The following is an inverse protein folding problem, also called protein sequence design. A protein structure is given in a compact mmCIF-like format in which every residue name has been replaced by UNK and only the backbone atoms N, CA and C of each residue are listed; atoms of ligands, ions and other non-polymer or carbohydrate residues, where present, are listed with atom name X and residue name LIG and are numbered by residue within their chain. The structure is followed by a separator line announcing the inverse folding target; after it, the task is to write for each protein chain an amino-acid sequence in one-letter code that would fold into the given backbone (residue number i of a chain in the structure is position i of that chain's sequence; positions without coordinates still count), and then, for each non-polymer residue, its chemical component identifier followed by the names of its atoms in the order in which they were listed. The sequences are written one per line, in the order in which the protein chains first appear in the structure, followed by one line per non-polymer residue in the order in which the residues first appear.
data_IF_308403903947
#
_entry.id   IF_308403903947
#
_cell.length_a   1.000
_cell.length_b   1.000
_cell.length_c   1.000
_cell.angle_alpha   90.00
_cell.angle_beta   90.00
_cell.angle_gamma   90.00
#
_symmetry.space_group_name_H-M   'P 1'
#
loop_
_entity.id
_entity.type
_entity.pdbx_description
1 polymer ?
#
# COMPACT_ATOMS: atom_id res chain seq x y z
N UNK A 1 15.35 -0.65 2.94
CA UNK A 1 15.72 -2.34 3.10
C UNK A 1 15.47 -2.91 3.50
N UNK A 2 14.60 -3.91 2.69
CA UNK A 2 13.54 -4.55 3.27
C UNK A 2 14.33 -5.90 4.57
N UNK A 3 13.73 -6.31 5.43
CA UNK A 3 14.57 -7.04 6.02
C UNK A 3 14.71 -8.38 5.68
N UNK A 4 14.26 -9.27 4.41
CA UNK A 4 14.45 -10.55 3.88
C UNK A 4 15.89 -9.78 2.70
N UNK A 5 15.72 -8.56 2.62
CA UNK A 5 17.03 -8.16 1.91
C UNK A 5 18.51 -8.11 2.95
N UNK A 6 18.19 -8.17 4.28
CA UNK A 6 19.58 -8.24 5.12
C UNK A 6 19.46 -9.68 5.39
N UNK A 7 18.62 -10.58 5.83
CA UNK A 7 18.51 -11.79 5.82
C UNK A 7 18.96 -12.59 4.62
N UNK A 8 18.98 -12.19 3.42
CA UNK A 8 20.03 -12.60 2.33
C UNK A 8 21.34 -12.44 2.30
N UNK A 9 21.70 -10.91 2.60
CA UNK A 9 23.08 -10.45 2.94
C UNK A 9 23.83 -11.07 3.70
N UNK A 10 22.64 -11.45 5.13
CA UNK A 10 22.91 -12.00 6.28
C UNK A 10 23.96 -13.86 5.78
N UNK A 11 23.81 -14.33 5.04
CA UNK A 11 23.79 -15.41 4.25
C UNK A 11 23.09 -16.40 4.78
N UNK A 12 21.89 -16.58 5.28
CA UNK A 12 20.82 -17.28 5.80
C UNK A 12 20.58 -18.70 4.97
N UNK A 13 20.53 -19.43 5.24
CA UNK A 13 20.48 -20.84 3.96
C UNK A 13 19.02 -21.12 3.87
N UNK A 14 18.09 -20.44 4.38
CA UNK A 14 16.53 -20.71 4.07
C UNK A 14 16.28 -19.80 2.47
N UNK A 15 17.26 -18.53 2.23
CA UNK A 15 17.04 -17.86 0.86
C UNK A 15 18.42 -17.92 -0.32
N UNK A 16 18.73 -19.26 0.23
CA UNK A 16 19.77 -19.37 -0.97
C UNK A 16 19.42 -20.58 -2.03
N UNK A 17 19.80 -20.42 -3.35
CA UNK A 17 20.27 -18.93 -3.83
C UNK A 17 19.37 -17.73 -4.19
N UNK A 18 18.70 -17.21 -3.64
CA UNK A 18 18.31 -16.02 -4.04
C UNK A 18 19.42 -14.33 -4.10
N UNK A 19 19.61 -14.10 -5.35
CA UNK A 19 20.55 -13.10 -5.67
C UNK A 19 19.56 -12.03 -4.79
N UNK A 20 20.66 -10.45 -4.28
CA UNK A 20 19.61 -10.02 -3.94
C UNK A 20 18.74 -8.94 -5.14
N UNK A 21 18.82 -8.99 -6.40
CA UNK A 21 18.65 -8.45 -7.79
C UNK A 21 17.35 -9.16 -8.32
N UNK A 22 17.36 -10.33 -7.36
CA UNK A 22 16.34 -11.34 -8.42
C UNK A 22 15.21 -11.68 -7.41
N UNK A 23 14.52 -10.26 -8.20
CA UNK A 23 13.36 -10.16 -7.81
C UNK A 23 12.00 -10.93 -8.27
N UNK A 24 12.32 -11.76 -9.26
CA UNK A 24 11.08 -13.04 -10.03
C UNK A 24 10.88 -13.87 -8.36
N UNK A 25 11.78 -13.91 -7.44
CA UNK A 25 11.13 -14.93 -6.29
C UNK A 25 10.75 -14.60 -5.15
N UNK A 26 10.30 -13.28 -5.39
CA UNK A 26 9.66 -12.49 -4.49
C UNK A 26 7.76 -12.52 -5.11
N UNK A 27 7.43 -12.66 -3.77
CA UNK A 27 5.87 -12.40 -3.72
C UNK A 27 5.48 -11.44 -2.79
N UNK A 28 4.90 -10.16 -3.43
CA UNK A 28 5.00 -9.11 -2.17
C UNK A 28 3.31 -8.68 -2.16
N UNK A 29 2.66 -9.01 -1.21
CA UNK A 29 1.21 -7.89 -0.66
C UNK A 29 1.62 -6.53 0.01
N UNK A 30 1.10 -5.97 -0.63
CA UNK A 30 1.37 -4.62 0.27
C UNK A 30 -0.22 -4.20 0.69
N UNK A 31 -0.55 -3.78 1.57
CA UNK A 31 -1.80 -3.44 2.11
C UNK A 31 -1.91 -2.11 2.67
N UNK A 32 -2.82 -1.11 2.16
CA UNK A 32 -2.85 0.00 2.72
C UNK A 32 -4.03 0.48 3.77
N UNK A 33 -4.20 1.36 4.36
CA UNK A 33 -4.90 1.25 5.49
C UNK A 33 -6.19 3.07 4.87
N UNK A 34 -5.67 3.15 3.27
CA UNK A 34 -6.42 4.03 2.93
C UNK A 34 -6.37 5.44 2.70
N UNK A 35 -6.25 6.10 1.92
CA UNK A 35 -6.26 7.90 2.05
C UNK A 35 -7.08 8.53 1.45
N UNK A 36 -7.14 9.99 1.27
CA UNK A 36 -8.31 10.48 0.53
C UNK A 36 -7.43 11.53 0.14
N UNK A 37 -6.83 11.45 -1.23
CA UNK A 37 -6.67 11.72 -2.39
C UNK A 37 -7.41 12.94 -2.96
N UNK A 38 -8.51 12.93 -3.03
CA UNK A 38 -9.63 13.68 -3.67
C UNK A 38 -9.54 15.40 -2.98
N UNK A 39 -9.84 15.25 -1.69
CA UNK A 39 -9.69 16.40 -0.89
C UNK A 39 -8.30 17.38 -0.58
N UNK A 40 -7.96 18.28 -1.58
CA UNK A 40 -7.01 19.42 -1.15
C UNK A 40 -7.59 20.06 0.44
N UNK A 41 -6.78 19.89 1.06
CA UNK A 41 -7.09 19.90 2.80
C UNK A 41 -6.46 21.77 3.23
N UNK A 42 -5.73 21.70 2.11
CA UNK A 42 -4.85 23.22 2.68
C UNK A 42 -4.34 23.44 1.15
N UNK A 43 -4.41 24.77 1.34
CA UNK A 43 -3.84 25.59 -0.22
C UNK A 43 -2.32 26.27 0.40
N UNK A 44 -1.81 25.98 -0.06
CA UNK A 44 -0.03 26.94 -0.36
C UNK A 44 -0.03 28.12 0.70
N UNK A 45 -1.19 28.84 -0.03
CA UNK A 45 -1.27 30.20 0.53
C UNK A 45 -1.87 30.49 2.16
N UNK A 46 -2.18 29.12 2.43
CA UNK A 46 -2.57 29.42 3.79
C UNK A 46 -1.73 28.71 4.86
N UNK A 47 -1.01 27.53 4.46
CA UNK A 47 0.01 26.66 4.75
C UNK A 47 1.27 27.64 5.00
N UNK A 48 1.42 28.94 4.85
CA UNK A 48 2.36 29.71 4.44
C UNK A 48 2.06 30.74 5.60
N UNK A 49 0.88 30.95 6.21
CA UNK A 49 0.83 31.82 7.32
C UNK A 49 1.14 30.72 8.96
N UNK A 50 1.50 29.55 8.60
CA UNK A 50 0.99 28.70 9.62
C UNK A 50 2.59 28.97 10.73
N UNK A 51 2.22 29.09 11.84
CA UNK A 51 3.35 28.72 12.76
C UNK A 51 3.21 26.97 13.52
N UNK A 52 4.31 26.88 14.15
CA UNK A 52 4.19 25.38 14.78
C UNK A 52 3.02 24.51 15.25
N UNK A 53 1.85 25.57 15.69
CA UNK A 53 0.62 25.25 16.39
C UNK A 53 -0.18 24.91 15.09
N UNK A 54 0.26 25.52 14.03
CA UNK A 54 -0.90 24.96 13.23
C UNK A 54 -0.34 23.98 12.06
N UNK A 55 1.16 23.95 12.26
CA UNK A 55 1.77 22.56 11.78
C UNK A 55 1.16 21.25 12.08
N UNK A 56 0.75 21.61 13.74
CA UNK A 56 0.62 20.23 14.60
C UNK A 56 -0.82 20.22 14.82
N UNK A 57 -1.39 21.23 14.52
CA UNK A 57 -3.10 21.14 14.77
C UNK A 57 -3.71 22.33 13.64
N UNK A 58 -4.49 21.89 13.02
CA UNK A 58 -5.29 22.61 11.87
C UNK A 58 -6.66 21.84 11.82
N UNK A 59 -8.39 22.51 12.21
CA UNK A 59 -9.39 22.04 11.85
C UNK A 59 -9.84 20.60 12.62
N UNK A 60 -8.42 20.29 13.88
CA UNK A 60 -8.78 19.44 13.88
C UNK A 60 -7.87 17.98 13.26
N UNK A 61 -7.70 18.18 12.50
CA UNK A 61 -6.34 17.16 11.99
C UNK A 61 -4.97 17.76 12.32
N UNK A 62 -4.17 16.65 11.95
CA UNK A 62 -2.41 17.05 12.27
C UNK A 62 -1.61 17.20 10.89
N UNK A 63 -1.87 18.10 10.61
CA UNK A 63 -1.34 18.24 8.92
C UNK A 63 0.43 17.52 8.64
N UNK A 64 1.29 17.89 9.72
CA UNK A 64 2.48 17.23 9.45
C UNK A 64 2.78 15.97 9.75
N UNK A 65 1.52 14.84 10.12
CA UNK A 65 1.53 13.75 10.19
C UNK A 65 1.16 13.15 9.34
N UNK A 66 -0.34 14.07 8.94
CA UNK A 66 -0.61 13.67 7.66
C UNK A 66 0.13 13.31 6.34
N UNK A 67 0.33 14.84 5.95
CA UNK A 67 1.39 14.72 5.01
C UNK A 67 2.41 13.34 5.61
N UNK A 68 3.10 13.26 6.41
CA UNK A 68 4.34 12.93 6.69
C UNK A 68 3.92 10.83 6.37
N UNK A 69 2.72 10.85 6.69
CA UNK A 69 2.13 9.29 6.76
C UNK A 69 1.66 9.13 4.95
N UNK A 70 1.43 10.41 4.45
CA UNK A 70 0.79 10.23 2.82
C UNK A 70 2.50 9.78 2.13
N UNK A 71 3.06 10.39 2.16
CA UNK A 71 4.18 10.49 1.56
C UNK A 71 4.83 9.90 1.42
N UNK A 72 5.39 9.07 3.08
CA UNK A 72 6.17 8.17 3.15
C UNK A 72 5.42 6.33 2.75
N UNK A 73 3.78 6.59 3.09
CA UNK A 73 2.92 5.64 1.60
C UNK A 73 3.34 5.35 0.47
N UNK A 74 3.52 6.54 -0.06
CA UNK A 74 3.80 7.31 -1.45
C UNK A 74 4.78 6.46 -2.15
N UNK A 75 5.76 7.15 -1.37
CA UNK A 75 7.45 6.74 -1.50
C UNK A 75 7.64 5.27 -1.73
N UNK A 76 6.64 4.61 -0.72
CA UNK A 76 7.15 3.31 -0.57
C UNK A 76 6.58 2.63 -1.90
N UNK A 77 5.09 2.69 -1.97
CA UNK A 77 4.74 2.05 -3.12
C UNK A 77 5.12 2.69 -4.66
N UNK A 78 5.89 3.46 -4.91
CA UNK A 78 6.27 4.20 -6.23
C UNK A 78 8.04 3.51 -6.11
N UNK A 79 8.58 3.14 -5.35
CA UNK A 79 9.76 2.49 -5.45
C UNK A 79 9.48 1.02 -5.42
N UNK A 80 8.45 0.07 -4.74
CA UNK A 80 7.83 -0.81 -5.07
C UNK A 80 7.67 -1.52 -6.69
N UNK A 81 6.72 -0.37 -6.97
CA UNK A 81 6.03 -0.34 -8.67
C UNK A 81 7.57 0.01 -9.29
N UNK A 82 8.25 0.65 -9.20
CA UNK A 82 9.47 1.13 -10.15
C UNK A 82 10.15 -0.04 -10.24
N UNK A 83 10.55 -0.71 -9.00
CA UNK A 83 11.50 -1.51 -8.64
C UNK A 83 10.62 -3.04 -9.87
N UNK A 84 9.52 -3.52 -9.51
CA UNK A 84 9.31 -4.98 -10.13
C UNK A 84 9.19 -4.40 -11.61
N UNK A 85 8.56 -3.30 -12.18
CA UNK A 85 8.65 -2.68 -13.41
C UNK A 85 9.90 -2.72 -13.87
N UNK A 86 10.55 -2.90 -13.43
CA UNK A 86 12.15 -2.70 -13.76
C UNK A 86 12.60 -3.62 -14.32
N UNK A 87 12.30 -4.83 -13.04
CA UNK A 87 13.00 -6.51 -13.31
C UNK A 87 11.50 -7.05 -14.14
N UNK A 88 10.14 -6.48 -14.68
CA UNK A 88 9.62 -6.98 -15.39
C UNK A 88 9.08 -7.99 -14.58
N UNK A 89 8.69 -8.18 -13.34
CA UNK A 89 8.15 -9.02 -12.35
C UNK A 89 6.81 -8.46 -11.24
N UNK A 90 5.80 -7.63 -12.31
CA UNK A 90 5.27 -6.74 -11.87
C UNK A 90 3.84 -7.92 -11.47
N UNK A 91 3.79 -9.13 -11.98
CA UNK A 91 2.69 -9.75 -11.35
C UNK A 91 2.99 -10.42 -10.31
N UNK A 92 4.37 -9.85 -9.94
CA UNK A 92 4.68 -10.64 -7.83
C UNK A 92 4.43 -9.62 -6.89
N UNK A 93 3.58 -8.41 -7.82
CA UNK A 93 3.47 -7.58 -6.63
C UNK A 93 2.49 -7.11 -6.72
N UNK A 94 1.41 -7.03 -5.54
CA UNK A 94 -0.10 -6.32 -4.97
C UNK A 94 -0.13 -5.65 -4.45
N UNK A 95 -0.53 -4.15 -4.75
CA UNK A 95 -0.73 -3.26 -3.95
C UNK A 95 -2.64 -3.01 -3.70
N UNK A 96 -2.94 -2.97 -2.41
CA UNK A 96 -4.67 -3.32 -1.94
C UNK A 96 -4.46 -1.33 -1.49
N UNK A 97 -5.41 -0.70 -1.97
CA UNK A 97 -5.35 0.52 -1.46
C UNK A 97 -6.35 1.44 -1.89
N UNK A 98 -6.83 1.95 -1.04
CA UNK A 98 -7.98 2.86 -1.38
C UNK A 98 -8.21 4.55 -1.12
N UNK A 99 -7.53 5.28 -2.32
CA UNK A 99 -7.58 6.73 -2.04
C UNK A 99 -8.96 7.60 -2.18
N UNK A 100 -10.15 7.41 -2.08
CA UNK A 100 -11.43 8.13 -1.84
C UNK A 100 -12.18 7.86 -0.72
N UNK A 101 -11.42 7.59 0.15
CA UNK A 101 -12.13 7.77 1.99
C UNK A 101 -12.29 9.14 1.93
N UNK A 102 -13.41 9.18 2.63
CA UNK A 102 -14.59 10.25 3.33
C UNK A 102 -15.13 10.73 4.31
N UNK A 103 -14.82 11.85 4.93
CA UNK A 103 -15.99 11.44 5.94
C UNK A 103 -15.01 11.24 7.77
N UNK A 104 -15.66 10.48 8.17
CA UNK A 104 -15.25 9.42 9.42
C UNK A 104 -14.24 8.35 9.02
N UNK A 105 -14.26 8.24 7.77
CA UNK A 105 -13.23 6.88 7.72
C UNK A 105 -12.10 7.11 6.75
N UNK A 106 -11.56 8.60 6.88
CA UNK A 106 -10.18 9.14 6.60
C UNK A 106 -9.90 9.46 8.11
N UNK A 107 -10.69 10.01 9.16
CA UNK A 107 -10.43 9.74 10.54
C UNK A 107 -9.23 9.07 11.20
N UNK A 108 -8.11 8.77 11.31
CA UNK A 108 -6.97 8.25 11.96
C UNK A 108 -7.91 7.57 13.91
N UNK A 109 -8.25 8.78 13.73
CA UNK A 109 -9.00 9.02 15.26
C UNK A 109 -10.23 8.35 16.18
N UNK A 110 -10.82 8.17 15.08
CA UNK A 110 -12.63 7.75 15.10
C UNK A 110 -12.51 5.96 15.11
N UNK A 111 -12.68 5.96 16.30
CA UNK A 111 -12.90 4.32 16.92
C UNK A 111 -14.51 4.31 17.00
N UNK A 112 -15.01 5.21 16.86
CA UNK A 112 -16.65 5.02 17.38
C UNK A 112 -17.58 3.76 16.55
N UNK A 113 -18.19 2.63 16.96
CA UNK A 113 -18.80 1.80 16.41
C UNK A 113 -18.99 1.84 14.83
N UNK A 114 -20.25 2.64 14.83
CA UNK A 114 -20.46 3.33 13.06
C UNK A 114 -19.15 3.41 12.54
N UNK A 115 -18.24 4.22 12.46
CA UNK A 115 -17.01 4.29 11.60
C UNK A 115 -16.32 2.88 11.38
N UNK A 116 -16.10 2.37 12.38
CA UNK A 116 -15.25 0.73 12.56
C UNK A 116 -16.37 -0.07 11.05
N UNK A 117 -17.80 -0.08 11.35
CA UNK A 117 -18.28 -0.99 10.49
C UNK A 117 -18.39 -0.40 9.49
N UNK A 118 -18.45 1.00 9.34
CA UNK A 118 -17.78 1.82 8.00
C UNK A 118 -16.68 1.16 7.20
N UNK A 119 -15.52 1.24 8.36
CA UNK A 119 -14.28 0.64 7.36
C UNK A 119 -14.14 -0.66 6.86
N UNK A 120 -14.70 -1.70 8.11
CA UNK A 120 -15.31 -3.33 7.04
C UNK A 120 -15.91 -2.96 6.15
N UNK A 121 -17.38 -2.18 5.86
CA UNK A 121 -17.44 -2.48 4.60
C UNK A 121 -16.67 -1.61 3.38
N UNK A 122 -15.80 -0.59 3.62
CA UNK A 122 -15.23 -0.20 2.58
C UNK A 122 -14.35 -1.27 1.97
N UNK A 123 -13.38 -1.88 3.15
CA UNK A 123 -12.61 -3.02 2.98
C UNK A 123 -13.18 -4.07 2.31
N UNK A 124 -14.28 -4.65 1.94
CA UNK A 124 -15.60 -5.59 1.67
C UNK A 124 -15.71 -5.09 -0.03
N UNK A 125 -16.06 -4.00 -0.03
CA UNK A 125 -15.98 -3.09 -1.12
C UNK A 125 -14.44 -2.98 -1.71
N UNK A 126 -13.52 -2.59 -1.73
CA UNK A 126 -12.12 -3.05 -1.74
C UNK A 126 -11.85 -4.28 -2.53
N UNK A 127 -12.49 -5.19 -2.01
CA UNK A 127 -11.96 -6.99 -2.39
C UNK A 127 -12.76 -6.52 -4.26
N UNK A 128 -13.67 -5.87 -4.59
CA UNK A 128 -14.76 -6.21 -5.51
C UNK A 128 -14.21 -5.20 -6.06
N UNK A 129 -13.30 -4.26 -6.01
CA UNK A 129 -12.76 -2.97 -7.03
C UNK A 129 -11.68 -3.87 -7.94
N UNK A 130 -11.63 -3.48 -9.34
CA UNK A 130 -10.12 -4.24 -9.92
C UNK A 130 -9.20 -3.28 -9.77
N UNK A 131 -8.08 -4.80 -9.86
CA UNK A 131 -6.79 -4.35 -9.42
C UNK A 131 -6.18 -3.14 -9.95
N UNK A 132 -5.39 -2.11 -9.27
CA UNK A 132 -4.91 -1.40 -10.01
C UNK A 132 -3.09 -1.44 -9.60
N UNK A 133 -2.78 -0.25 -9.96
CA UNK A 133 -1.03 0.05 -9.94
C UNK A 133 -0.85 1.90 -9.96
N UNK A 134 -0.17 2.06 -9.31
CA UNK A 134 0.37 3.76 -9.33
C UNK A 134 0.66 3.56 -10.84
N UNK A 135 0.56 4.79 -11.19
CA UNK A 135 1.00 5.87 -12.22
C UNK A 135 1.97 6.56 -11.97
N UNK A 136 2.87 5.97 -11.94
CA UNK A 136 4.32 6.63 -12.11
C UNK A 136 4.71 8.21 -12.27
N UNK A 137 4.00 8.84 -13.38
CA UNK A 137 3.96 10.37 -13.70
C UNK A 137 2.75 10.76 -12.84
N UNK A 138 1.85 10.23 -12.53
CA UNK A 138 0.46 11.03 -11.77
C UNK A 138 0.34 10.90 -10.18
N UNK A 139 0.79 9.66 -9.81
CA UNK A 139 1.34 8.90 -8.44
C UNK A 139 0.12 8.56 -8.12
N UNK A 140 -1.00 8.60 -9.01
CA UNK A 140 -2.61 7.65 -8.89
C UNK A 140 -2.68 6.34 -9.13
N UNK A 141 -3.56 5.77 -8.62
CA UNK A 141 -3.61 4.23 -8.83
C UNK A 141 -4.71 4.18 -9.90
N UNK A 142 -4.22 3.68 -11.19
CA UNK A 142 -4.57 3.38 -12.18
C UNK A 142 -5.22 2.00 -11.73
N UNK A 143 -6.13 1.54 -12.73
CA UNK A 143 -6.77 0.14 -13.07
C UNK A 143 -5.63 -0.41 -13.78
N UNK A 144 -6.11 -1.75 -13.85
CA UNK A 144 -4.86 -2.83 -14.87
C UNK A 144 -6.11 -3.30 -16.20
N UNK A 145 -6.35 -3.39 -16.97
CA UNK A 145 -7.47 -3.59 -17.93
C UNK A 145 -6.86 -5.24 -17.88
N UNK A 146 -7.79 -5.70 -17.80
CA UNK A 146 -7.80 -7.75 -17.48
C UNK A 146 -7.50 -8.36 -16.58
N UNK A 147 -7.14 -7.56 -15.29
CA UNK A 147 -6.26 -8.12 -14.00
C UNK A 147 -7.17 -9.10 -13.55
N UNK A 148 -8.63 -8.41 -13.04
CA UNK A 148 -9.65 -9.02 -12.25
C UNK A 148 -9.63 -7.98 -11.17
N UNK A 149 -10.37 -8.88 -10.21
CA UNK A 149 -10.46 -7.96 -9.02
C UNK A 149 -9.55 -8.23 -7.81
N UNK A 150 -9.34 -7.11 -6.68
CA UNK A 150 -8.42 -7.76 -5.63
C UNK A 150 -8.57 -8.67 -5.16
N UNK A 151 -10.27 -9.61 -5.48
CA UNK A 151 -10.74 -10.65 -4.66
C UNK A 151 -9.83 -11.99 -5.22
N UNK A 152 -9.94 -11.70 -6.54
CA UNK A 152 -9.17 -12.80 -7.21
C UNK A 152 -7.85 -12.86 -7.66
N UNK A 153 -6.98 -11.67 -7.39
CA UNK A 153 -6.10 -11.98 -7.68
C UNK A 153 -5.47 -12.19 -6.07
N UNK A 154 -6.11 -12.09 -4.50
CA UNK A 154 -5.88 -12.58 -3.59
C UNK A 154 -5.70 -14.03 -3.83
N UNK A 155 -6.85 -14.15 -4.12
CA UNK A 155 -7.00 -16.10 -4.41
C UNK A 155 -5.86 -16.75 -5.30
N UNK A 156 -5.25 -16.21 -6.09
CA UNK A 156 -4.31 -16.45 -6.72
C UNK A 156 -2.72 -16.35 -5.95
N UNK A 157 -2.96 -15.34 -5.38
CA UNK A 157 -1.35 -15.30 -4.08
C UNK A 157 -1.61 -16.38 -3.06
N UNK A 158 -2.75 -16.57 -2.82
CA UNK A 158 -3.36 -17.49 -1.57
C UNK A 158 -2.80 -18.93 -2.45
N UNK A 159 -2.90 -19.33 -3.44
CA UNK A 159 -2.80 -20.44 -4.16
C UNK A 159 -1.03 -20.59 -3.89
N UNK A 160 -0.89 -19.83 -4.62
CA UNK A 160 1.04 -19.82 -4.81
C UNK A 160 1.63 -19.94 -3.29
N UNK A 161 1.31 -18.91 -2.50
CA UNK A 161 1.63 -19.40 -1.17
C UNK A 161 1.51 -20.55 -0.38
N UNK A 162 0.15 -21.26 -0.93
CA UNK A 162 -0.20 -22.48 -0.42
C UNK A 162 0.69 -23.86 -0.93
N UNK A 163 1.18 -23.55 -2.37
CA UNK A 163 1.86 -24.42 -3.13
C UNK A 163 3.50 -24.18 -2.92
N UNK A 164 3.81 -22.91 -2.15
CA UNK A 164 5.12 -22.62 -1.56
C UNK A 164 5.52 -23.29 -0.23
N UNK A 165 4.50 -23.25 0.27
CA UNK A 165 4.33 -23.99 1.69
C UNK A 165 4.47 -25.26 1.68
N UNK A 166 3.70 -26.39 1.20
CA UNK A 166 3.71 -27.56 0.61
C UNK A 166 5.15 -27.97 0.04
N UNK A 167 5.75 -27.79 -1.04
CA UNK A 167 7.00 -27.78 -1.58
C UNK A 167 8.09 -27.50 -0.24
N UNK A 168 8.15 -27.01 0.44
CA UNK A 168 9.25 -26.39 1.99
C UNK A 168 8.64 -27.75 2.79
N UNK A 169 8.07 -28.54 2.68
CA UNK A 169 7.54 -29.59 3.97
C UNK A 169 6.89 -28.94 4.61
N UNK A 170 6.11 -28.29 4.78
CA UNK A 170 5.07 -27.29 5.81
C UNK A 170 3.72 -28.26 5.71
N UNK A 171 3.51 -29.51 6.63
CA UNK A 171 3.18 -29.78 6.89
C UNK A 171 1.56 -28.77 7.77
#
# INVERSE_FOLDING_TARGET
MSQVTREIVLGNDQFLPIQPTDYNKFLVISLGTGSNKTEENFTVKEAAKWGIFGWLNQKGASPIVDLFNRASADMVDIHLAVLFQALRSEKSYLRIQDDALTGSTNSIDDSSKENMQKLVQVGNDLLKKPVSRVNLETGRFVEIPGAGTNADMLTIFAKQLSEERKTRGGD
#
